data_IF_234163729537
#
_entry.id   IF_234163729537
#
_cell.length_a   1.000
_cell.length_b   1.000
_cell.length_c   1.000
_cell.angle_alpha   90.00
_cell.angle_beta   90.00
_cell.angle_gamma   90.00
#
_symmetry.space_group_name_H-M   'P 1'
#
loop_
_entity.id
_entity.type
_entity.pdbx_description
1 polymer ?
#
# COMPACT_ATOMS: atom_id res chain seq x y z
N UNK A 1 -24.99 0.76 5.54
CA UNK A 1 -24.48 1.79 6.36
C UNK A 1 -24.45 3.06 6.44
N UNK A 2 -24.58 3.65 5.11
CA UNK A 2 -24.63 4.96 4.94
C UNK A 2 -26.19 5.55 5.19
N UNK A 3 -26.90 4.01 4.57
CA UNK A 3 -28.60 4.57 5.04
C UNK A 3 -28.43 4.44 6.86
N UNK A 4 -28.17 3.61 7.67
CA UNK A 4 -28.37 3.75 9.01
C UNK A 4 -27.51 5.46 9.24
N UNK A 5 -26.30 5.49 9.21
CA UNK A 5 -26.01 6.93 9.79
C UNK A 5 -27.54 8.26 9.12
N UNK A 6 -27.67 7.97 7.70
CA UNK A 6 -28.52 9.15 7.65
C UNK A 6 -30.08 9.14 7.82
N UNK A 7 -30.61 7.63 8.66
CA UNK A 7 -31.81 7.30 9.62
C UNK A 7 -31.63 7.80 10.97
N UNK A 8 -30.46 7.47 11.01
CA UNK A 8 -29.77 7.83 12.90
C UNK A 8 -29.88 9.27 12.62
N UNK A 9 -29.32 10.19 11.65
CA UNK A 9 -29.32 11.38 11.43
C UNK A 9 -30.34 12.15 11.88
N UNK A 10 -31.49 11.89 10.56
CA UNK A 10 -32.56 12.30 10.72
C UNK A 10 -33.52 12.31 11.81
N UNK A 11 -33.70 11.33 12.74
CA UNK A 11 -34.21 11.06 13.66
C UNK A 11 -33.93 11.82 15.09
N UNK A 12 -32.70 12.15 14.80
CA UNK A 12 -32.23 13.71 15.89
C UNK A 12 -32.16 14.80 14.90
N UNK A 13 -33.00 15.37 14.09
CA UNK A 13 -33.46 16.67 13.24
C UNK A 13 -32.22 16.88 12.60
N UNK A 14 -31.05 16.35 12.12
CA UNK A 14 -29.83 16.54 11.84
C UNK A 14 -29.72 16.35 10.36
N UNK A 15 -29.80 17.14 9.33
CA UNK A 15 -29.72 16.77 8.17
C UNK A 15 -27.95 17.11 7.71
N UNK A 16 -27.57 15.51 7.02
CA UNK A 16 -26.61 15.29 7.01
C UNK A 16 -26.03 15.67 5.19
N UNK A 17 -25.06 16.58 5.24
CA UNK A 17 -24.91 17.18 3.79
C UNK A 17 -23.80 17.04 3.79
N UNK A 18 -22.83 15.91 2.83
CA UNK A 18 -21.20 15.97 2.91
C UNK A 18 -20.76 16.26 1.52
N UNK A 19 -19.88 17.56 1.88
CA UNK A 19 -19.29 18.44 0.66
C UNK A 19 -18.29 17.20 -0.09
N UNK A 20 -17.59 16.91 0.83
CA UNK A 20 -16.37 16.02 0.62
C UNK A 20 -16.44 14.56 1.56
N UNK A 21 -15.99 13.64 0.98
CA UNK A 21 -15.50 12.65 1.67
C UNK A 21 -13.83 12.24 0.99
N UNK A 22 -13.51 11.29 2.06
CA UNK A 22 -11.72 10.68 1.87
C UNK A 22 -11.84 9.38 2.00
N UNK A 23 -11.60 8.67 0.86
CA UNK A 23 -11.99 7.20 1.50
C UNK A 23 -10.40 6.35 0.22
N UNK A 24 -10.48 4.69 0.12
CA UNK A 24 -9.21 4.34 -0.23
C UNK A 24 -10.17 4.21 -1.67
N UNK A 25 -9.34 4.34 -2.64
CA UNK A 25 -8.91 3.80 -4.32
C UNK A 25 -10.09 2.79 -4.36
N UNK A 26 -10.89 2.22 -3.73
CA UNK A 26 -12.03 0.75 -3.74
C UNK A 26 -12.89 1.45 -4.79
N UNK A 27 -13.15 1.23 -5.60
CA UNK A 27 -14.40 1.44 -6.73
C UNK A 27 -15.87 1.40 -5.75
N UNK A 28 -15.79 0.29 -4.94
CA UNK A 28 -17.17 -0.32 -4.02
C UNK A 28 -17.44 0.83 -2.99
N UNK A 29 -16.32 1.80 -2.77
CA UNK A 29 -16.41 2.91 -1.81
C UNK A 29 -17.11 3.92 -2.34
N UNK A 30 -15.76 4.76 -3.27
CA UNK A 30 -16.08 5.96 -4.05
C UNK A 30 -17.60 5.53 -4.79
N UNK A 31 -18.26 4.34 -5.03
CA UNK A 31 -19.80 4.39 -5.49
C UNK A 31 -20.63 4.14 -4.35
N UNK A 32 -20.39 3.85 -3.41
CA UNK A 32 -21.34 3.71 -2.19
C UNK A 32 -21.25 5.08 -1.63
N UNK A 33 -20.47 6.39 -1.62
CA UNK A 33 -20.35 7.49 -1.54
C UNK A 33 -21.44 8.57 -2.15
N UNK A 34 -21.25 7.99 -3.71
CA UNK A 34 -21.55 8.72 -4.65
C UNK A 34 -23.76 8.10 -4.87
N UNK A 35 -23.59 6.99 -4.63
CA UNK A 35 -24.90 6.54 -4.50
C UNK A 35 -25.61 7.34 -3.13
N UNK A 36 -24.92 7.38 -2.11
CA UNK A 36 -25.75 7.93 -0.85
C UNK A 36 -26.22 9.50 -0.84
N UNK A 37 -24.60 10.07 -1.23
CA UNK A 37 -24.70 11.94 -1.09
C UNK A 37 -24.50 12.10 -2.85
N UNK A 38 -25.60 12.83 -2.96
CA UNK A 38 -26.09 14.32 -4.35
C UNK A 38 -24.86 14.81 -4.04
N UNK A 39 -23.85 14.61 -4.92
CA UNK A 39 -23.26 16.19 -5.19
C UNK A 39 -21.87 15.83 -3.96
N UNK A 40 -21.31 15.10 -3.40
CA UNK A 40 -20.18 14.86 -3.07
C UNK A 40 -19.04 14.87 -3.55
N UNK A 41 -17.65 15.34 -3.35
CA UNK A 41 -16.53 15.44 -3.82
C UNK A 41 -15.23 13.97 -3.02
N UNK A 42 -15.61 13.14 -3.70
CA UNK A 42 -14.57 11.64 -3.53
C UNK A 42 -13.14 12.31 -3.57
N UNK A 43 -12.41 12.12 -2.29
CA UNK A 43 -11.11 12.70 -2.53
C UNK A 43 -10.26 11.20 -2.24
N UNK A 44 -9.64 10.67 -3.32
CA UNK A 44 -8.41 9.30 -2.72
C UNK A 44 -7.29 9.90 -1.22
N UNK A 45 -7.65 8.77 -0.43
CA UNK A 45 -6.72 8.73 0.70
C UNK A 45 -5.30 8.95 0.12
N UNK A 46 -4.56 9.60 0.56
CA UNK A 46 -3.23 9.60 0.04
C UNK A 46 -2.16 9.21 0.96
N UNK A 47 -2.88 8.84 2.15
CA UNK A 47 -2.31 7.79 3.17
C UNK A 47 -1.96 6.59 2.73
N UNK A 48 -3.31 5.87 2.29
CA UNK A 48 -3.19 4.69 2.28
C UNK A 48 -2.70 4.17 1.21
N UNK A 49 -2.97 5.22 0.04
CA UNK A 49 -2.12 5.72 -1.31
C UNK A 49 -0.52 5.12 -0.87
N UNK A 50 -0.16 5.83 -0.51
CA UNK A 50 1.20 5.37 0.68
C UNK A 50 1.69 4.57 0.70
N UNK A 51 0.90 3.92 1.60
CA UNK A 51 0.95 2.91 2.11
C UNK A 51 0.92 1.72 1.62
N UNK A 52 0.40 1.73 0.73
CA UNK A 52 0.18 0.58 -0.60
C UNK A 52 1.31 0.34 -1.11
N UNK A 53 1.76 2.02 -1.66
CA UNK A 53 3.14 1.63 -2.06
C UNK A 53 4.09 0.87 -1.62
N UNK A 54 4.17 1.56 -0.35
CA UNK A 54 5.22 0.70 0.87
C UNK A 54 5.20 -0.72 1.17
N UNK A 55 3.96 -0.92 1.21
CA UNK A 55 3.52 -2.19 1.39
C UNK A 55 4.46 -3.08 0.20
N UNK A 56 4.15 -2.26 -0.93
CA UNK A 56 4.41 -3.15 -2.22
C UNK A 56 5.92 -3.16 -2.03
N UNK A 57 6.60 -2.16 -1.63
CA UNK A 57 8.28 -2.48 -2.03
C UNK A 57 8.94 -3.11 -1.00
N UNK A 58 8.29 -3.61 0.48
CA UNK A 58 8.47 -4.13 1.21
C UNK A 58 8.77 -5.77 0.26
N UNK A 59 7.22 -6.13 -0.06
CA UNK A 59 6.92 -7.32 -0.73
C UNK A 59 7.98 -7.35 -1.70
N UNK A 60 8.19 -6.54 -2.75
CA UNK A 60 9.66 -7.04 -3.60
C UNK A 60 11.03 -6.87 -3.36
N UNK A 61 11.20 -7.03 -2.07
CA UNK A 61 12.67 -6.69 -1.14
C UNK A 61 12.79 -5.74 -1.38
N UNK A 62 12.71 -4.61 -1.67
CA UNK A 62 13.44 -3.38 -1.86
C UNK A 62 13.53 -2.58 -0.15
N UNK A 63 12.48 -2.98 0.80
CA UNK A 63 13.20 -2.44 1.73
C UNK A 63 14.41 -2.13 2.43
N UNK A 64 15.06 -2.60 2.44
CA UNK A 64 16.90 -1.88 2.69
C UNK A 64 16.78 -1.21 2.17
N UNK A 65 16.91 -1.25 0.39
CA UNK A 65 17.30 -0.18 -0.65
C UNK A 65 16.63 1.10 -0.48
N UNK A 66 15.39 1.00 -0.18
CA UNK A 66 14.59 2.04 -0.16
C UNK A 66 14.86 3.21 1.37
N UNK A 67 15.61 2.22 2.57
CA UNK A 67 16.15 2.96 3.19
C UNK A 67 17.34 3.65 3.48
N UNK A 68 18.09 2.75 2.85
CA UNK A 68 19.68 3.17 2.53
C UNK A 68 19.94 3.80 1.48
N UNK A 69 19.26 4.23 0.56
CA UNK A 69 19.29 5.21 -0.94
C UNK A 69 18.64 5.83 -1.20
N UNK A 70 19.01 7.28 -1.50
CA UNK A 70 18.29 8.51 -1.53
C UNK A 70 17.45 8.39 -2.89
N UNK A 71 18.33 7.66 -3.76
CA UNK A 71 17.68 8.22 -5.26
C UNK A 71 17.06 6.79 -5.43
N UNK A 72 16.66 5.64 -4.17
CA UNK A 72 15.60 4.39 -4.89
C UNK A 72 14.75 5.47 -4.30
N UNK A 73 14.52 5.92 -2.92
CA UNK A 73 13.68 6.49 -2.37
C UNK A 73 12.87 7.26 -2.93
N UNK A 74 13.80 8.44 -3.23
CA UNK A 74 13.07 9.14 -4.24
C UNK A 74 12.15 9.04 -5.69
N UNK A 75 12.82 7.89 -6.06
CA UNK A 75 12.02 7.38 -7.15
C UNK A 75 10.21 6.73 -6.70
N UNK A 76 10.80 5.87 -5.75
CA UNK A 76 9.53 5.08 -4.58
C UNK A 76 8.46 6.56 -4.69
N UNK A 77 8.87 7.57 -3.87
CA UNK A 77 7.93 8.73 -3.69
C UNK A 77 8.00 9.51 -4.76
N UNK A 78 8.11 9.54 -5.93
CA UNK A 78 8.01 10.17 -7.36
C UNK A 78 6.52 9.44 -7.42
N UNK A 79 6.70 8.35 -7.14
CA UNK A 79 4.86 7.30 -7.53
C UNK A 79 3.87 8.11 -6.29
N UNK A 80 4.52 8.11 -5.26
CA UNK A 80 3.31 8.71 -4.53
C UNK A 80 2.92 9.97 -4.78
N UNK A 81 3.79 10.80 -5.41
CA UNK A 81 3.56 12.17 -5.79
C UNK A 81 2.70 11.73 -6.89
N UNK A 82 2.50 10.95 -7.86
CA UNK A 82 1.72 10.81 -8.89
C UNK A 82 -0.04 11.53 -8.78
N UNK A 83 -0.40 11.01 -7.40
CA UNK A 83 -1.71 11.54 -6.87
C UNK A 83 -2.24 12.66 -6.92
N UNK A 84 -1.20 13.67 -6.70
CA UNK A 84 -1.29 15.09 -6.67
C UNK A 84 -0.74 15.50 -7.56
N UNK A 85 -0.45 14.95 -9.26
CA UNK A 85 -0.29 15.51 -10.24
C UNK A 85 -1.92 15.87 -10.53
N UNK A 86 -1.84 17.11 -11.77
CA UNK A 86 -3.43 17.22 -11.88
C UNK A 86 -3.69 16.60 -13.32
N UNK A 87 -4.90 15.63 -13.33
CA UNK A 87 -4.98 14.73 -14.37
C UNK A 87 -4.33 15.01 -16.12
N UNK A 88 -4.52 16.14 -16.72
CA UNK A 88 -4.19 16.55 -17.46
C UNK A 88 -2.52 16.47 -18.31
N UNK A 89 -1.28 16.23 -16.32
CA UNK A 89 -0.45 16.41 -16.35
C UNK A 89 0.49 15.02 -16.14
N UNK A 90 -0.86 13.91 -15.91
CA UNK A 90 -0.11 12.40 -15.33
C UNK A 90 0.24 11.60 -15.97
N UNK A 91 0.04 12.19 -17.97
CA UNK A 91 0.94 11.13 -18.77
C UNK A 91 2.37 11.94 -18.55
N UNK A 92 2.70 12.87 -18.93
CA UNK A 92 4.13 13.43 -18.60
C UNK A 92 4.82 13.32 -17.68
N UNK A 93 4.30 13.70 -16.51
CA UNK A 93 5.04 12.82 -15.04
C UNK A 93 5.41 11.51 -14.83
N UNK A 94 4.03 10.68 -15.23
CA UNK A 94 4.77 9.32 -15.42
C UNK A 94 5.56 8.95 -16.04
N UNK A 95 5.97 9.86 -17.63
CA UNK A 95 7.15 9.61 -18.54
C UNK A 95 8.23 10.30 -18.27
N UNK A 96 8.15 11.28 -17.02
CA UNK A 96 9.23 11.90 -16.27
C UNK A 96 9.61 11.00 -15.57
N UNK A 97 9.23 9.55 -14.56
CA UNK A 97 9.25 8.72 -13.74
C UNK A 97 9.93 7.89 -14.18
N UNK A 98 8.88 7.62 -15.34
CA UNK A 98 9.97 6.35 -15.89
C UNK A 98 10.97 6.52 -16.93
N UNK A 99 11.52 7.55 -17.47
CA UNK A 99 12.88 8.04 -18.23
C UNK A 99 13.48 8.26 -16.90
N UNK A 100 13.63 8.53 -15.62
CA UNK A 100 14.31 8.51 -14.80
C UNK A 100 14.84 7.06 -14.34
N UNK A 101 14.29 6.02 -15.03
CA UNK A 101 14.87 4.83 -14.56
C UNK A 101 15.51 4.56 -15.02
N UNK A 102 15.95 4.73 -16.22
CA UNK A 102 17.52 4.73 -16.68
C UNK A 102 18.20 4.87 -16.36
N UNK A 103 18.73 6.21 -15.44
CA UNK A 103 19.29 6.77 -15.32
C UNK A 103 19.68 6.51 -13.77
N UNK A 104 18.79 5.85 -12.85
CA UNK A 104 18.58 5.06 -12.06
C UNK A 104 19.23 3.88 -12.10
N UNK A 105 18.65 2.64 -12.83
CA UNK A 105 19.52 1.46 -13.06
C UNK A 105 21.37 1.65 -13.48
N UNK A 106 21.32 2.78 -14.27
CA UNK A 106 23.06 2.92 -14.72
C UNK A 106 23.70 2.90 -13.68
N UNK A 107 23.45 4.25 -12.33
CA UNK A 107 24.22 4.61 -11.55
C UNK A 107 23.91 3.46 -10.07
N UNK A 108 23.01 2.29 -10.20
CA UNK A 108 23.03 1.46 -9.37
C UNK A 108 24.23 0.03 -9.81
N UNK A 109 24.11 -0.19 -11.29
CA UNK A 109 25.10 -0.71 -11.91
C UNK A 109 25.96 -0.52 -11.36
N UNK A 110 26.75 0.95 -11.64
CA UNK A 110 28.15 1.75 -11.46
C UNK A 110 28.86 1.07 -9.90
N UNK A 111 27.80 1.52 -9.05
CA UNK A 111 27.92 1.47 -7.66
C UNK A 111 27.91 -0.11 -7.09
N UNK A 112 27.98 -0.85 -8.19
CA UNK A 112 27.49 -2.93 -7.26
C UNK A 112 26.13 -2.36 -6.57
N UNK A 113 25.41 -1.20 -6.11
CA UNK A 113 24.71 -1.61 -5.27
C UNK A 113 23.47 -2.16 -5.37
N UNK A 114 23.32 -3.39 -6.84
CA UNK A 114 22.15 -3.98 -7.26
C UNK A 114 21.87 -4.51 -6.05
N UNK A 115 20.52 -4.68 -5.86
CA UNK A 115 19.66 -5.73 -5.04
C UNK A 115 19.60 -6.89 -5.93
N UNK A 116 20.63 -7.89 -5.36
CA UNK A 116 21.00 -9.45 -6.25
C UNK A 116 19.36 -10.09 -6.33
N UNK A 117 18.25 -9.55 -7.46
CA UNK A 117 17.56 -10.00 -8.07
C UNK A 117 17.65 -11.57 -8.35
N UNK A 118 18.53 -11.94 -7.92
CA UNK A 118 18.40 -13.36 -8.10
C UNK A 118 17.49 -14.39 -6.80
N UNK A 119 16.38 -14.28 -7.29
CA UNK A 119 15.86 -15.87 -7.95
C UNK A 119 14.32 -15.89 -7.97
N UNK A 120 13.92 -16.06 -9.60
CA UNK A 120 12.56 -16.52 -9.61
C UNK A 120 11.30 -15.63 -9.49
N UNK A 121 10.92 -15.87 -10.97
CA UNK A 121 9.80 -15.17 -11.28
C UNK A 121 9.41 -13.33 -11.24
N UNK A 122 9.95 -13.00 -12.55
CA UNK A 122 9.44 -11.72 -13.29
C UNK A 122 9.98 -11.87 -14.71
N UNK A 123 8.70 -12.82 -14.86
CA UNK A 123 8.19 -13.09 -16.46
C UNK A 123 7.66 -11.81 -16.29
N UNK A 124 8.27 -11.39 -17.55
CA UNK A 124 7.52 -9.81 -18.60
C UNK A 124 5.89 -10.35 -18.26
N UNK A 125 4.88 -9.15 -17.93
CA UNK A 125 3.95 -9.02 -17.20
C UNK A 125 3.25 -8.71 -18.88
N UNK A 126 3.32 -9.58 -19.72
CA UNK A 126 2.04 -9.60 -20.58
C UNK A 126 1.01 -10.20 -20.53
N UNK A 127 0.07 -9.78 -19.98
CA UNK A 127 -1.74 -10.61 -20.14
C UNK A 127 -1.73 -12.06 -19.75
N UNK A 128 -2.24 -11.74 -18.40
CA UNK A 128 -3.28 -12.38 -17.60
C UNK A 128 -3.33 -12.73 -16.41
N UNK A 129 -4.43 -11.96 -15.62
CA UNK A 129 -4.72 -13.00 -13.95
C UNK A 129 -4.54 -12.26 -13.12
N UNK A 130 -4.48 -11.02 -12.36
CA UNK A 130 -4.07 -11.05 -11.16
C UNK A 130 -5.51 -11.44 -10.28
N UNK A 131 -5.30 -12.86 -9.36
CA UNK A 131 -6.24 -12.71 -8.16
C UNK A 131 -4.83 -12.06 -7.20
N UNK A 132 -5.78 -11.70 -6.56
CA UNK A 132 -5.12 -10.28 -5.29
C UNK A 132 -5.69 -11.44 -4.12
N UNK A 133 -4.91 -12.24 -3.14
CA UNK A 133 -4.88 -12.43 -2.07
C UNK A 133 -5.42 -11.64 -1.18
N UNK A 134 -6.79 -11.71 -0.81
CA UNK A 134 -6.72 -10.86 0.41
C UNK A 134 -5.66 -10.85 1.94
N UNK A 135 -5.53 -9.94 2.05
CA UNK A 135 -4.64 -9.87 3.50
C UNK A 135 -5.23 -10.15 4.50
N UNK A 136 -5.38 -11.13 5.67
CA UNK A 136 -5.48 -11.30 6.76
C UNK A 136 -5.98 -9.78 7.92
N UNK A 137 -6.67 -9.96 8.07
CA UNK A 137 -6.74 -8.61 9.03
C UNK A 137 -6.18 -8.99 10.36
N UNK A 138 -5.28 -8.18 11.22
CA UNK A 138 -4.79 -8.46 11.97
C UNK A 138 -5.50 -7.65 13.63
N UNK A 139 -6.49 -8.74 13.60
CA UNK A 139 -7.75 -8.76 15.13
C UNK A 139 -6.22 -8.36 15.87
N UNK A 140 -6.44 -7.34 16.61
CA UNK A 140 -5.92 -6.56 17.95
C UNK A 140 -6.57 -7.22 19.28
N UNK A 141 -6.45 -8.67 19.34
CA UNK A 141 -6.41 -9.52 20.83
C UNK A 141 -6.12 -8.50 22.00
N UNK A 142 -6.38 -7.77 22.89
CA UNK A 142 -5.88 -7.77 23.92
C UNK A 142 -6.40 -9.25 25.06
N UNK A 143 -5.69 -9.53 26.06
CA UNK A 143 -6.24 -10.51 26.76
C UNK A 143 -4.50 -10.31 27.76
N UNK A 144 -4.93 -10.31 29.26
CA UNK A 144 -4.11 -10.49 30.42
C UNK A 144 -4.38 -11.31 31.33
N UNK A 145 -2.94 -12.25 31.30
CA UNK A 145 -3.08 -13.05 32.62
C UNK A 145 -2.35 -14.54 32.60
N UNK A 146 -1.12 -14.37 33.07
CA UNK A 146 -0.82 -14.94 34.13
C UNK A 146 -0.54 -16.10 33.99
N UNK A 147 0.79 -17.15 34.25
CA UNK A 147 1.02 -18.51 34.79
C UNK A 147 2.18 -19.26 34.76
N UNK A 148 2.93 -19.22 35.82
CA UNK A 148 4.11 -19.75 36.04
C UNK A 148 4.14 -21.25 35.73
N UNK A 149 4.98 -21.75 34.79
CA UNK A 149 5.02 -23.29 35.12
C UNK A 149 6.69 -23.84 34.20
N UNK A 150 7.39 -24.37 35.10
CA UNK A 150 8.53 -25.20 35.35
C UNK A 150 9.06 -25.99 33.82
N UNK A 151 10.53 -25.89 33.38
CA UNK A 151 11.16 -26.59 32.79
C UNK A 151 11.05 -27.92 32.60
N UNK A 152 11.80 -28.06 31.45
CA UNK A 152 12.24 -29.54 31.60
C UNK A 152 13.43 -29.47 30.20
N UNK A 153 14.42 -30.09 30.04
CA UNK A 153 15.62 -29.91 29.38
C UNK A 153 15.70 -31.33 29.00
N UNK A 154 15.45 -31.43 27.54
CA UNK A 154 16.05 -32.36 26.78
C UNK A 154 16.83 -31.93 25.50
N UNK A 155 17.82 -32.50 25.45
CA UNK A 155 18.76 -33.22 24.43
C UNK A 155 18.97 -32.62 22.85
N UNK A 156 20.08 -32.06 22.31
CA UNK A 156 20.92 -31.89 21.04
C UNK A 156 20.91 -33.11 20.70
N UNK A 157 20.13 -32.93 19.19
CA UNK A 157 20.61 -33.72 18.33
C UNK A 157 21.43 -33.24 17.37
N UNK A 158 22.30 -33.08 17.45
CA UNK A 158 22.64 -32.80 16.03
C UNK A 158 23.08 -34.29 15.05
N UNK A 159 22.90 -33.91 13.74
CA UNK A 159 23.16 -35.21 12.76
C UNK A 159 23.78 -33.94 11.72
N UNK A 160 25.22 -34.88 11.46
CA UNK A 160 25.66 -34.29 9.98
C UNK A 160 25.22 -35.25 9.27
N UNK A 161 25.62 -35.23 8.09
CA UNK A 161 26.94 -34.67 7.17
C UNK A 161 26.53 -33.89 5.90
#
# INVERSE_FOLDING_TARGET
MFSLLKDACLEHGIILNLENSVTDFELASINSFEFHFTSIKVIGCQYHFAQAIKRKVDTIGLKIAYNSNDDIQYFIKSFIALSMVPLEKIDEAFGIILGNKAKLFEKLNENRQVPILQSNNLLIISGRGLSFPRGRGRGRGRGRGTGRGRGQNIENKTVNF
#
